data_IF_664631661938
#
_entry.id   IF_664631661938
#
_cell.length_a   1.000
_cell.length_b   1.000
_cell.length_c   1.000
_cell.angle_alpha   90.00
_cell.angle_beta   90.00
_cell.angle_gamma   90.00
#
_symmetry.space_group_name_H-M   'P 1'
#
loop_
_entity.id
_entity.type
_entity.pdbx_description
1 polymer ?
#
# COMPACT_ATOMS: atom_id res chain seq x y z
N UNK A 1 -2.41 -11.58 -1.73
CA UNK A 1 -1.85 -12.20 -3.27
C UNK A 1 -3.32 -13.10 -3.49
N UNK A 2 -3.43 -12.81 -5.14
CA UNK A 2 -4.27 -13.59 -5.94
C UNK A 2 -4.43 -12.78 -6.83
N UNK A 3 -5.18 -13.00 -7.82
CA UNK A 3 -5.88 -13.28 -9.08
C UNK A 3 -7.03 -11.77 -9.25
N UNK A 4 -7.67 -11.65 -8.04
CA UNK A 4 -8.67 -10.59 -8.17
C UNK A 4 -8.39 -9.40 -7.96
N UNK A 5 -8.05 -8.54 -8.81
CA UNK A 5 -7.16 -7.36 -8.78
C UNK A 5 -8.09 -6.47 -7.95
N UNK A 6 -9.68 -6.35 -8.82
CA UNK A 6 -10.62 -5.24 -8.08
C UNK A 6 -10.76 -5.47 -6.52
N UNK A 7 -11.45 -7.20 -5.83
CA UNK A 7 -11.34 -7.35 -4.42
C UNK A 7 -10.37 -6.29 -4.22
N UNK A 8 -9.14 -7.13 -4.59
CA UNK A 8 -7.73 -6.90 -3.51
C UNK A 8 -7.79 -5.27 -3.37
N UNK A 9 -8.06 -4.27 -4.68
CA UNK A 9 -8.14 -2.93 -4.23
C UNK A 9 -9.12 -2.45 -3.25
N UNK A 10 -10.16 -2.98 -3.29
CA UNK A 10 -11.29 -2.87 -2.39
C UNK A 10 -10.62 -2.67 -1.06
N UNK A 11 -10.14 -4.17 -0.58
CA UNK A 11 -9.57 -4.62 0.33
C UNK A 11 -8.70 -3.87 1.25
N UNK A 12 -7.71 -2.99 0.43
CA UNK A 12 -6.49 -2.21 0.63
C UNK A 12 -7.10 -0.51 0.53
N UNK A 13 -7.83 0.11 -0.05
CA UNK A 13 -8.43 1.31 -0.37
C UNK A 13 -7.95 2.18 0.85
N UNK A 14 -8.78 1.70 2.16
CA UNK A 14 -8.30 2.16 3.41
C UNK A 14 -6.80 2.70 3.67
N UNK A 15 -6.12 2.24 2.92
CA UNK A 15 -4.55 2.78 3.10
C UNK A 15 -4.35 3.71 2.73
N UNK A 16 -4.89 3.83 1.22
CA UNK A 16 -4.44 5.20 0.72
C UNK A 16 -6.15 6.66 1.19
N UNK A 17 -6.90 5.69 1.92
CA UNK A 17 -7.40 6.98 2.61
C UNK A 17 -6.60 7.48 4.24
N UNK A 18 -5.91 6.66 4.52
CA UNK A 18 -5.12 7.07 5.76
C UNK A 18 -4.42 8.08 5.19
N UNK A 19 -3.31 7.71 4.16
CA UNK A 19 -1.97 8.64 3.50
C UNK A 19 -2.91 9.95 2.96
N UNK A 20 -4.35 10.25 2.43
CA UNK A 20 -5.10 10.89 2.40
C UNK A 20 -4.86 12.08 3.49
N UNK A 21 -5.16 11.29 4.47
CA UNK A 21 -5.10 12.20 5.98
C UNK A 21 -3.72 12.82 6.17
N UNK A 22 -2.74 12.46 6.10
CA UNK A 22 -1.25 13.29 6.33
C UNK A 22 -1.56 13.85 5.49
N UNK A 23 -1.38 13.85 4.20
CA UNK A 23 -1.08 14.72 3.07
C UNK A 23 -2.35 15.94 2.95
N UNK A 24 -3.55 16.18 3.32
CA UNK A 24 -4.40 16.95 4.17
C UNK A 24 -3.81 17.76 5.00
N UNK A 25 -3.25 17.25 5.79
CA UNK A 25 -3.07 18.25 7.37
C UNK A 25 -1.27 18.92 6.24
N UNK A 26 -0.78 18.41 5.41
CA UNK A 26 0.77 19.09 4.68
C UNK A 26 -0.10 20.25 4.29
N UNK A 27 -1.00 19.86 3.59
CA UNK A 27 -1.73 21.09 2.83
C UNK A 27 -2.26 22.64 3.04
N UNK A 28 -2.97 21.62 4.16
CA UNK A 28 -3.74 22.66 5.08
C UNK A 28 -2.56 23.73 5.72
N UNK A 29 -0.97 23.02 6.25
CA UNK A 29 -0.12 23.88 6.86
C UNK A 29 0.66 24.39 6.00
N UNK A 30 1.10 23.86 4.65
CA UNK A 30 1.96 24.58 3.79
C UNK A 30 1.25 25.20 2.30
N UNK A 31 0.06 24.73 1.83
CA UNK A 31 -0.90 25.25 0.53
C UNK A 31 -0.48 23.79 0.26
N UNK A 32 -0.91 24.00 -1.00
CA UNK A 32 -1.43 22.98 -1.95
C UNK A 32 0.02 22.83 -3.36
N UNK A 33 0.82 23.99 -3.24
CA UNK A 33 1.79 24.61 -4.23
C UNK A 33 3.02 24.55 -3.35
N UNK A 34 3.07 23.81 -2.31
CA UNK A 34 4.19 23.88 -1.49
C UNK A 34 5.36 22.70 -2.19
N UNK A 35 6.78 23.66 -2.52
CA UNK A 35 7.88 22.96 -3.45
C UNK A 35 8.09 21.54 -2.51
N UNK A 36 8.02 20.57 -2.95
CA UNK A 36 8.27 19.14 -2.64
C UNK A 36 7.16 18.61 -2.26
N UNK A 37 5.89 18.85 -3.00
CA UNK A 37 4.82 18.04 -2.63
C UNK A 37 4.09 17.28 -4.11
N UNK A 38 4.07 16.06 -4.10
CA UNK A 38 4.00 15.69 -5.67
C UNK A 38 2.23 15.89 -6.21
N UNK A 39 2.19 16.56 -7.58
CA UNK A 39 0.76 16.48 -7.59
C UNK A 39 -0.34 15.80 -7.34
N UNK A 40 0.26 14.43 -7.89
CA UNK A 40 -0.88 13.22 -7.76
C UNK A 40 -0.82 13.07 -6.19
N UNK A 41 -0.42 13.30 -5.24
CA UNK A 41 -0.97 12.72 -3.72
C UNK A 41 -1.71 14.46 -3.17
N UNK A 42 -1.99 15.78 -4.08
CA UNK A 42 -2.81 16.88 -3.68
C UNK A 42 -3.68 16.69 -4.31
N UNK A 43 -3.89 16.09 -5.69
CA UNK A 43 -5.27 16.14 -6.70
C UNK A 43 -6.54 15.20 -5.86
N UNK A 44 -5.87 13.71 -5.67
CA UNK A 44 -6.52 12.82 -5.32
C UNK A 44 -7.67 13.25 -3.65
N UNK A 45 -6.59 14.21 -3.07
CA UNK A 45 -7.17 13.91 -1.70
C UNK A 45 -8.58 15.51 -1.56
N UNK A 46 -8.70 16.41 -2.64
CA UNK A 46 -9.40 16.76 -2.92
C UNK A 46 -11.10 16.61 -2.96
N UNK A 47 -11.05 14.92 -3.33
CA UNK A 47 -12.36 14.64 -3.02
C UNK A 47 -12.64 13.73 -1.44
N UNK A 48 -11.83 14.23 -0.63
CA UNK A 48 -12.58 13.60 0.68
C UNK A 48 -12.80 14.56 1.88
N UNK A 49 -13.95 14.20 1.75
CA UNK A 49 -15.10 14.67 2.73
C UNK A 49 -15.14 14.18 4.04
N UNK A 50 -14.31 14.77 5.05
CA UNK A 50 -14.59 14.51 6.54
C UNK A 50 -14.36 13.11 6.55
N UNK A 51 -13.57 12.96 7.82
CA UNK A 51 -13.34 11.50 8.16
C UNK A 51 -13.39 10.65 9.43
N UNK A 52 -14.05 9.97 10.06
CA UNK A 52 -14.78 9.17 11.12
C UNK A 52 -13.86 8.25 11.15
N UNK A 53 -12.89 8.47 12.94
CA UNK A 53 -11.89 7.43 13.04
C UNK A 53 -12.40 6.24 13.60
N UNK A 54 -13.68 5.88 14.17
CA UNK A 54 -14.29 4.40 14.44
C UNK A 54 -14.35 3.86 12.54
N UNK A 55 -13.83 4.18 11.89
CA UNK A 55 -13.46 3.17 10.70
C UNK A 55 -12.43 3.34 9.94
N UNK A 56 -11.57 3.68 10.95
CA UNK A 56 -9.65 3.82 10.10
C UNK A 56 -9.13 2.67 10.38
N UNK A 57 -8.39 2.31 9.02
CA UNK A 57 -7.81 1.40 9.20
C UNK A 57 -8.53 -0.08 8.51
N UNK A 58 -10.20 0.34 8.36
CA UNK A 58 -10.66 -0.85 7.82
C UNK A 58 -10.60 -1.30 6.40
N UNK A 59 -11.16 -2.32 6.05
CA UNK A 59 -11.56 -2.27 4.51
C UNK A 59 -12.67 -2.27 4.95
N UNK A 60 -13.41 -1.98 3.79
CA UNK A 60 -14.49 -1.73 3.12
C UNK A 60 -15.19 0.12 3.57
N UNK A 61 -14.17 0.59 4.77
CA UNK A 61 -14.74 1.75 4.95
C UNK A 61 -15.27 2.58 3.93
N UNK A 62 -16.56 3.58 4.16
CA UNK A 62 -17.12 4.62 3.43
C UNK A 62 -15.63 5.78 3.40
N UNK A 63 -15.46 6.16 3.95
CA UNK A 63 -14.78 7.55 4.11
C UNK A 63 -13.29 7.10 3.09
N UNK A 64 -13.02 5.71 2.90
CA UNK A 64 -12.12 6.04 1.68
C UNK A 64 -12.44 5.65 0.17
N UNK A 65 -13.95 5.60 0.34
CA UNK A 65 -14.39 5.60 -1.84
C UNK A 65 -13.80 7.06 -2.24
N UNK A 66 -13.18 7.60 -1.50
CA UNK A 66 -12.83 8.79 -2.69
C UNK A 66 -11.13 8.43 -3.55
N UNK A 67 -10.61 7.12 -2.56
CA UNK A 67 -9.55 7.09 -3.19
C UNK A 67 -9.19 6.17 -4.56
N UNK A 68 -8.67 6.93 -5.34
CA UNK A 68 -8.91 6.22 -7.15
C UNK A 68 -7.84 4.70 -7.00
N UNK A 69 -7.84 3.72 -7.85
CA UNK A 69 -7.07 2.87 -7.66
C UNK A 69 -5.89 3.23 -8.19
N UNK A 70 -5.65 4.24 -9.10
CA UNK A 70 -4.25 4.25 -9.19
C UNK A 70 -3.22 4.19 -7.90
N UNK A 71 -3.98 5.21 -7.19
CA UNK A 71 -3.74 5.68 -5.93
C UNK A 71 -3.37 4.49 -4.85
N UNK A 72 -4.35 3.22 -5.16
CA UNK A 72 -4.19 1.92 -4.05
C UNK A 72 -3.08 1.14 -5.04
N UNK A 73 -3.34 1.16 -6.44
CA UNK A 73 -1.95 0.54 -6.69
C UNK A 73 -0.36 1.35 -6.81
N UNK A 74 -0.48 2.32 -6.46
CA UNK A 74 0.80 2.78 -5.86
C UNK A 74 1.47 2.89 -4.98
N UNK A 75 0.69 3.01 -3.83
CA UNK A 75 0.80 2.70 -2.23
C UNK A 75 1.16 0.83 -1.72
N UNK A 76 0.15 0.08 -2.60
CA UNK A 76 0.03 -1.43 -2.26
C UNK A 76 0.66 -2.39 -3.77
N UNK A 77 1.08 -3.21 -2.92
CA UNK A 77 1.40 -4.45 -3.93
C UNK A 77 0.40 -5.46 -4.21
N UNK A 78 -0.25 -5.48 -4.95
CA UNK A 78 -1.84 -6.38 -5.45
C UNK A 78 -1.21 -7.46 -6.76
N UNK A 79 -1.61 -8.35 -6.66
CA UNK A 79 -1.44 -9.42 -7.69
C UNK A 79 -1.18 -10.45 -7.13
N UNK A 80 -1.05 -11.30 -8.36
CA UNK A 80 -0.35 -12.77 -8.06
C UNK A 80 1.27 -12.87 -7.59
N UNK A 81 1.75 -13.68 -7.24
CA UNK A 81 3.27 -13.54 -6.36
C UNK A 81 4.41 -13.16 -7.50
N UNK A 82 4.13 -13.16 -8.35
CA UNK A 82 5.34 -12.43 -9.56
C UNK A 82 5.32 -11.09 -9.27
N UNK A 83 3.84 -10.52 -9.17
CA UNK A 83 3.94 -9.13 -9.02
C UNK A 83 4.69 -8.94 -7.72
N UNK A 84 4.24 -9.43 -6.69
CA UNK A 84 4.63 -9.26 -5.38
C UNK A 84 5.79 -9.52 -5.19
N UNK A 85 6.59 -10.37 -6.00
CA UNK A 85 8.68 -10.67 -6.50
C UNK A 85 8.87 -9.32 -6.99
N UNK A 86 8.58 -8.83 -8.08
CA UNK A 86 9.10 -8.05 -9.18
C UNK A 86 9.22 -6.37 -8.66
N UNK A 87 7.90 -6.06 -7.60
CA UNK A 87 7.81 -4.61 -6.72
C UNK A 87 8.86 -4.87 -5.84
N UNK A 88 9.21 -5.91 -5.21
CA UNK A 88 10.24 -6.39 -3.90
C UNK A 88 11.75 -5.94 -4.31
N UNK A 89 11.87 -6.65 -5.33
CA UNK A 89 12.79 -6.70 -6.31
C UNK A 89 13.63 -5.22 -6.53
N UNK A 90 12.74 -4.47 -7.16
CA UNK A 90 12.59 -3.14 -7.69
C UNK A 90 13.54 -2.67 -6.51
N UNK A 91 12.08 -2.50 -5.26
CA UNK A 91 12.55 -1.94 -4.13
C UNK A 91 14.25 -1.94 -3.39
N UNK A 92 14.30 -3.72 -3.12
CA UNK A 92 15.39 -3.85 -3.49
C UNK A 92 16.57 -3.39 -4.08
N UNK A 93 16.50 -3.49 -5.35
CA UNK A 93 17.42 -2.17 -6.00
C UNK A 93 17.15 -1.07 -5.63
N UNK A 94 16.48 -0.32 -5.02
CA UNK A 94 16.55 0.97 -4.55
C UNK A 94 17.63 0.93 -3.22
N UNK A 95 17.89 -0.03 -2.70
CA UNK A 95 18.37 0.16 -1.52
C UNK A 95 17.80 -0.72 -0.06
N UNK A 96 16.36 -1.01 -0.60
CA UNK A 96 15.59 -1.39 0.45
C UNK A 96 16.21 -2.53 0.89
N UNK A 97 16.09 -2.88 2.17
CA UNK A 97 16.81 -4.09 2.86
C UNK A 97 15.87 -4.82 3.82
N UNK A 98 14.73 -4.17 4.16
CA UNK A 98 13.86 -4.83 5.42
C UNK A 98 12.26 -4.29 4.62
N UNK A 99 11.48 -5.42 4.88
CA UNK A 99 9.91 -5.22 4.15
C UNK A 99 9.20 -5.31 5.22
N UNK A 100 7.95 -4.70 6.26
CA UNK A 100 6.98 -4.95 6.98
C UNK A 100 5.92 -5.12 6.21
N UNK A 101 5.49 -6.04 6.18
CA UNK A 101 3.96 -6.34 5.43
C UNK A 101 2.87 -6.07 6.40
N UNK A 102 1.55 -4.78 5.95
CA UNK A 102 0.37 -4.59 6.46
C UNK A 102 -0.75 -5.86 6.54
N UNK A 103 -0.63 -6.58 7.38
CA UNK A 103 -2.13 -7.46 6.85
C UNK A 103 -3.22 -6.87 7.30
N UNK A 104 -3.43 -5.86 7.08
CA UNK A 104 -5.22 -5.45 6.89
C UNK A 104 -5.83 -5.79 6.08
N UNK A 105 -6.56 -6.69 5.86
CA UNK A 105 -7.98 -7.16 4.68
C UNK A 105 -7.74 -8.88 4.95
N UNK A 106 -9.30 -9.31 4.26
CA UNK A 106 -9.87 -10.36 5.17
C UNK A 106 -9.26 -11.44 4.44
N UNK A 107 -8.79 -12.06 3.40
CA UNK A 107 -7.48 -12.72 2.93
C UNK A 107 -5.76 -13.06 4.11
N UNK A 108 -6.05 -12.50 4.99
CA UNK A 108 -5.19 -12.77 6.12
C UNK A 108 -4.36 -14.14 5.90
N UNK A 109 -4.13 -15.55 5.99
CA UNK A 109 -3.90 -16.68 6.59
C UNK A 109 -3.51 -17.07 5.09
N UNK A 110 -4.24 -16.57 3.66
CA UNK A 110 -3.66 -17.06 2.48
C UNK A 110 -2.44 -15.99 1.85
N UNK A 111 -2.81 -14.59 2.10
CA UNK A 111 -1.53 -14.09 2.18
C UNK A 111 -0.18 -14.34 2.93
N UNK A 112 -0.70 -15.15 3.79
CA UNK A 112 0.70 -15.60 5.04
C UNK A 112 1.34 -16.50 3.92
N UNK A 113 0.56 -17.76 4.04
CA UNK A 113 0.70 -18.86 2.81
C UNK A 113 1.84 -18.58 1.51
N UNK A 114 0.81 -17.74 1.17
CA UNK A 114 1.58 -17.00 0.06
C UNK A 114 2.95 -16.54 0.15
N UNK A 115 2.95 -15.93 1.05
CA UNK A 115 3.98 -15.75 1.44
C UNK A 115 5.78 -16.36 2.01
N UNK A 116 4.69 -17.37 2.78
CA UNK A 116 6.06 -18.26 3.44
C UNK A 116 6.30 -19.55 2.19
N UNK A 117 5.17 -20.10 1.29
CA UNK A 117 6.23 -20.60 0.19
C UNK A 117 6.34 -20.53 -1.21
N UNK A 118 5.61 -19.04 -1.67
CA UNK A 118 6.10 -18.14 -2.73
C UNK A 118 6.83 -17.24 -2.85
N UNK A 119 7.26 -16.36 -1.96
CA UNK A 119 7.43 -14.99 -2.21
C UNK A 119 8.43 -15.35 -1.21
N UNK A 120 9.34 -15.50 0.10
CA UNK A 120 10.21 -15.30 1.15
C UNK A 120 11.37 -16.11 0.69
N UNK A 121 10.96 -17.16 0.27
CA UNK A 121 12.22 -18.02 -0.55
C UNK A 121 13.30 -17.14 -1.33
N UNK A 122 12.30 -16.21 -2.25
CA UNK A 122 13.44 -15.85 -3.37
C UNK A 122 13.87 -14.30 -3.14
N UNK A 123 13.46 -13.96 -1.83
CA UNK A 123 13.26 -12.37 -1.50
C UNK A 123 14.87 -12.77 0.32
N UNK A 124 14.33 -13.41 0.39
CA UNK A 124 15.32 -14.24 1.68
C UNK A 124 16.30 -15.14 1.67
N UNK A 125 17.24 -14.99 0.49
CA UNK A 125 18.23 -15.69 0.40
C UNK A 125 19.43 -15.66 1.44
N UNK A 126 19.00 -16.45 2.57
CA UNK A 126 20.72 -16.96 3.77
C UNK A 126 21.71 -16.71 2.88
N UNK A 127 22.83 -15.91 2.68
CA UNK A 127 23.83 -15.88 2.45
C UNK A 127 24.98 -16.98 3.72
N UNK A 128 25.31 -18.21 3.55
CA UNK A 128 25.68 -18.71 3.92
C UNK A 128 26.70 -17.97 4.65
N UNK A 129 27.22 -18.07 5.89
CA UNK A 129 28.34 -16.82 6.43
C UNK A 129 29.81 -17.47 6.10
N UNK A 130 30.61 -16.56 5.75
CA UNK A 130 31.68 -16.59 4.86
C UNK A 130 32.83 -17.24 6.19
N UNK A 131 33.31 -18.49 5.51
CA UNK A 131 34.14 -19.25 6.27
C UNK A 131 35.44 -18.51 5.75
#
# INVERSE_FOLDING_TARGET
VGSDIEHMRDQCRWFGGMVGNHVADIVMRYGDQADGIPQALTDYIKGREGYDYNQHGQAGNTHAQFVPDEIVDRFCILGEPAEHLRRLDELKGLGVDQFSIYLQHDAKDETLVAYGEKILPHVNTQSLAKQ
#
